data_IF_861100802466
#
_entry.id   IF_861100802466
#
_cell.length_a   1.000
_cell.length_b   1.000
_cell.length_c   1.000
_cell.angle_alpha   90.00
_cell.angle_beta   90.00
_cell.angle_gamma   90.00
#
_symmetry.space_group_name_H-M   'P 1'
#
loop_
_entity.id
_entity.type
_entity.pdbx_description
1 polymer ?
#
# COMPACT_ATOMS: atom_id res chain seq x y z
N UNK A 1 9.11 0.01 -26.96
CA UNK A 1 9.65 -0.48 -26.34
C UNK A 1 10.29 0.34 -25.29
N UNK A 2 10.86 1.70 -25.50
CA UNK A 2 12.30 2.58 -24.65
C UNK A 2 11.51 2.84 -23.22
N UNK A 3 9.91 3.56 -23.48
CA UNK A 3 8.91 4.01 -22.89
C UNK A 3 8.87 3.33 -21.51
N UNK A 4 8.66 1.81 -22.04
CA UNK A 4 8.38 0.83 -21.36
C UNK A 4 9.66 0.87 -20.02
N UNK A 5 10.38 0.40 -20.76
CA UNK A 5 11.67 0.42 -19.63
C UNK A 5 12.13 1.42 -19.13
N UNK A 6 11.86 2.65 -19.24
CA UNK A 6 11.84 3.92 -18.61
C UNK A 6 10.97 3.95 -17.17
N UNK A 7 9.54 3.58 -17.89
CA UNK A 7 8.55 3.39 -16.44
C UNK A 7 8.70 2.44 -15.23
N UNK A 8 9.65 1.40 -15.61
CA UNK A 8 10.08 0.07 -14.89
C UNK A 8 11.17 0.27 -14.10
N UNK A 9 12.37 0.94 -14.32
CA UNK A 9 13.06 1.77 -13.88
C UNK A 9 12.64 2.88 -12.88
N UNK A 10 11.89 3.98 -13.42
CA UNK A 10 11.17 4.82 -12.52
C UNK A 10 10.31 3.84 -11.33
N UNK A 11 9.25 3.01 -11.50
CA UNK A 11 8.98 2.17 -10.65
C UNK A 11 10.02 1.82 -10.16
N UNK A 12 11.02 0.75 -10.11
CA UNK A 12 12.15 0.55 -9.48
C UNK A 12 12.63 1.49 -8.54
N UNK A 13 12.84 2.75 -8.58
CA UNK A 13 13.31 4.07 -8.19
C UNK A 13 12.54 4.12 -6.65
N UNK A 14 10.89 4.12 -7.47
CA UNK A 14 10.35 4.93 -6.14
C UNK A 14 10.42 3.50 -5.14
N UNK A 15 10.50 2.47 -5.74
CA UNK A 15 9.96 1.05 -4.68
C UNK A 15 11.14 1.37 -3.90
N UNK A 16 12.16 1.53 -4.50
CA UNK A 16 13.41 1.20 -4.00
C UNK A 16 13.54 2.80 -2.58
N UNK A 17 12.91 4.07 -2.73
CA UNK A 17 12.89 5.23 -2.10
C UNK A 17 11.97 4.67 -1.21
N UNK A 18 10.61 4.00 -1.40
CA UNK A 18 9.59 3.49 -0.56
C UNK A 18 10.07 3.58 1.22
N UNK A 19 10.80 3.01 1.66
CA UNK A 19 11.29 2.12 2.72
C UNK A 19 11.84 3.50 3.45
N UNK A 20 12.21 4.75 2.68
CA UNK A 20 12.90 5.86 3.71
C UNK A 20 11.79 6.82 4.75
N UNK A 21 10.46 6.35 4.52
CA UNK A 21 9.53 7.14 5.36
C UNK A 21 9.46 6.09 6.41
N UNK A 22 9.90 4.78 7.10
CA UNK A 22 10.35 4.00 8.16
C UNK A 22 11.05 4.88 9.11
N UNK A 23 11.72 6.09 8.29
CA UNK A 23 12.81 7.23 9.26
C UNK A 23 11.67 8.22 9.73
N UNK A 24 10.53 8.40 9.31
CA UNK A 24 9.31 9.27 10.24
C UNK A 24 8.95 8.54 11.39
N UNK A 25 9.08 9.69 12.34
CA UNK A 25 8.71 9.08 13.76
C UNK A 25 6.54 9.29 13.79
N UNK A 26 6.42 9.32 12.91
CA UNK A 26 4.67 9.99 12.82
C UNK A 26 4.26 9.08 11.78
N UNK A 27 2.73 8.70 12.05
CA UNK A 27 2.05 8.25 11.38
C UNK A 27 2.14 8.65 9.58
N UNK A 28 1.99 7.87 8.50
CA UNK A 28 2.09 7.85 7.14
C UNK A 28 0.78 9.19 7.02
N UNK A 29 1.25 9.93 5.95
CA UNK A 29 0.33 11.05 5.62
C UNK A 29 -0.82 10.09 5.17
N UNK A 30 -2.25 10.21 5.13
CA UNK A 30 -3.59 9.60 4.96
C UNK A 30 -4.02 8.28 5.81
N UNK A 31 -2.83 7.57 6.52
CA UNK A 31 -3.09 6.25 7.45
C UNK A 31 -3.53 7.06 8.58
N UNK A 32 -3.97 8.14 8.98
CA UNK A 32 -4.38 8.39 9.99
C UNK A 32 -5.56 7.95 10.97
N UNK A 33 -5.12 6.82 12.13
CA UNK A 33 -6.60 6.53 12.64
C UNK A 33 -7.92 7.07 13.03
N UNK A 34 -9.46 6.91 13.78
CA UNK A 34 -9.87 7.71 14.58
C UNK A 34 -9.18 8.06 15.49
N UNK A 35 -9.07 7.59 16.74
CA UNK A 35 -7.92 8.30 18.00
C UNK A 35 -7.28 8.96 17.79
N UNK A 36 -6.02 9.05 17.19
CA UNK A 36 -5.15 10.03 16.32
C UNK A 36 -5.57 11.42 15.77
N UNK A 37 -6.76 11.60 14.72
CA UNK A 37 -7.47 12.40 14.40
C UNK A 37 -8.29 13.03 15.32
N UNK A 38 -8.38 12.47 16.20
CA UNK A 38 -9.75 12.95 17.33
C UNK A 38 -8.36 13.56 18.20
N UNK A 39 -7.36 13.16 18.05
CA UNK A 39 -6.45 14.18 19.31
C UNK A 39 -5.63 15.52 18.28
N UNK A 40 -5.68 15.03 16.96
CA UNK A 40 -4.99 16.47 16.31
C UNK A 40 -6.09 17.40 15.87
N UNK A 41 -7.26 16.75 15.76
CA UNK A 41 -8.23 17.89 15.33
C UNK A 41 -9.60 18.40 16.21
N UNK A 42 -9.18 17.28 17.54
CA UNK A 42 -10.50 17.30 18.42
C UNK A 42 -12.19 16.94 17.94
N UNK A 43 -11.92 16.51 16.89
CA UNK A 43 -13.30 15.60 16.48
C UNK A 43 -12.61 14.42 15.27
N UNK A 44 -13.73 13.81 15.42
CA UNK A 44 -13.18 12.78 14.09
C UNK A 44 -14.59 12.35 12.77
N UNK A 45 -14.22 12.83 11.47
CA UNK A 45 -15.10 12.74 10.53
C UNK A 45 -16.14 11.91 10.74
N UNK A 46 -17.99 12.16 10.42
CA UNK A 46 -18.53 11.63 10.74
C UNK A 46 -18.58 10.29 9.60
N UNK A 47 -17.55 10.53 8.37
CA UNK A 47 -17.65 9.46 7.41
C UNK A 47 -16.72 8.39 7.83
N UNK A 48 -15.22 8.59 8.37
CA UNK A 48 -14.74 7.71 8.78
C UNK A 48 -15.21 7.36 9.83
N UNK A 49 -16.24 7.80 10.86
CA UNK A 49 -16.83 6.75 11.97
C UNK A 49 -17.66 6.19 11.01
N UNK A 50 -18.33 6.07 9.76
CA UNK A 50 -19.07 4.91 9.45
C UNK A 50 -18.94 4.32 8.34
N UNK A 51 -17.75 4.14 7.79
CA UNK A 51 -17.00 3.41 6.78
C UNK A 51 -15.76 3.30 6.94
N UNK A 52 -15.11 3.78 8.01
CA UNK A 52 -13.58 3.03 8.55
C UNK A 52 -13.19 1.75 9.01
N UNK A 53 -14.61 1.00 9.53
CA UNK A 53 -14.21 -0.19 9.85
C UNK A 53 -14.87 -1.28 9.37
N UNK A 54 -15.89 -0.87 7.28
CA UNK A 54 -16.21 -1.70 6.66
C UNK A 54 -15.15 -2.69 6.00
N UNK A 55 -13.49 -2.31 6.37
CA UNK A 55 -12.56 -3.25 5.39
C UNK A 55 -11.59 -3.64 6.55
N UNK A 56 -11.18 -5.08 6.71
CA UNK A 56 -9.92 -5.35 7.81
C UNK A 56 -8.85 -5.50 6.48
N UNK A 57 -7.81 -4.63 6.68
CA UNK A 57 -6.66 -5.42 6.01
C UNK A 57 -6.60 -6.51 6.28
N UNK A 58 -5.90 -7.56 5.49
CA UNK A 58 -4.96 -9.09 5.70
C UNK A 58 -4.10 -8.84 6.70
N UNK A 59 -3.27 -7.80 6.15
CA UNK A 59 -1.80 -7.47 7.09
C UNK A 59 -2.03 -6.00 7.40
N UNK A 60 -2.71 -5.62 8.57
CA UNK A 60 -2.42 -4.59 9.03
C UNK A 60 -1.29 -3.96 9.88
N UNK A 61 -1.36 -2.81 9.71
CA UNK A 61 -0.21 -1.97 10.12
C UNK A 61 1.02 -2.64 9.45
N UNK A 62 0.96 -3.01 8.44
CA UNK A 62 1.72 -3.84 7.31
C UNK A 62 2.79 -4.46 8.22
N UNK A 63 2.21 -5.62 9.16
CA UNK A 63 2.85 -6.13 9.60
C UNK A 63 3.00 -7.91 9.62
N UNK A 64 3.46 -8.64 9.47
CA UNK A 64 3.91 -10.00 8.86
C UNK A 64 3.79 -10.42 10.23
N UNK A 65 3.18 -11.53 10.65
CA UNK A 65 3.47 -12.22 11.74
C UNK A 65 4.95 -13.08 12.02
N UNK A 66 5.40 -13.19 13.18
CA UNK A 66 6.92 -13.87 13.12
C UNK A 66 7.99 -12.99 12.81
N UNK A 67 7.64 -11.49 12.25
CA UNK A 67 8.63 -11.00 11.90
C UNK A 67 8.97 -9.54 12.32
N UNK A 68 10.28 -9.17 12.35
CA UNK A 68 10.47 -7.97 12.66
C UNK A 68 9.68 -6.52 12.19
N UNK A 69 9.43 -5.43 12.95
CA UNK A 69 9.03 -4.31 12.41
C UNK A 69 9.54 -3.60 11.02
N UNK A 70 10.63 -3.57 10.81
CA UNK A 70 11.05 -3.20 9.60
C UNK A 70 11.37 -4.62 8.51
N UNK A 71 11.30 -6.09 8.61
CA UNK A 71 11.65 -7.02 7.86
C UNK A 71 9.75 -6.89 7.53
N UNK A 72 9.11 -7.42 8.82
CA UNK A 72 7.61 -7.30 7.97
C UNK A 72 6.97 -6.43 7.48
N UNK A 73 6.94 -4.83 7.37
CA UNK A 73 6.92 -3.47 6.52
C UNK A 73 7.47 -4.04 5.26
N UNK A 74 8.75 -4.52 5.25
CA UNK A 74 9.25 -4.19 3.51
C UNK A 74 8.51 -5.39 3.19
N UNK A 75 8.70 -7.00 3.84
CA UNK A 75 7.86 -8.28 2.91
C UNK A 75 6.41 -7.91 2.85
N UNK A 76 5.60 -7.02 3.73
CA UNK A 76 4.18 -6.65 3.19
C UNK A 76 3.84 -6.07 1.87
N UNK A 77 5.32 -4.76 1.84
CA UNK A 77 5.51 -4.06 0.79
C UNK A 77 5.56 -4.76 -0.74
N UNK A 78 6.87 -5.70 -0.88
CA UNK A 78 6.94 -6.90 -1.50
C UNK A 78 5.84 -7.72 -2.10
N UNK A 79 4.91 -8.39 -1.04
CA UNK A 79 3.65 -9.01 -0.62
C UNK A 79 2.58 -7.90 -1.89
N UNK A 80 2.63 -6.90 -1.65
CA UNK A 80 1.53 -5.71 -2.17
C UNK A 80 2.09 -5.53 -3.33
N UNK A 81 3.01 -5.51 -4.03
CA UNK A 81 3.78 -5.36 -4.82
C UNK A 81 3.64 -6.24 -6.41
N UNK A 82 3.44 -7.57 -5.24
CA UNK A 82 3.79 -8.66 -6.17
C UNK A 82 2.00 -8.85 -6.37
N UNK A 83 1.54 -9.00 -5.48
CA UNK A 83 -0.33 -8.59 -5.56
C UNK A 83 -0.41 -7.76 -6.97
N UNK A 84 -0.20 -6.99 -6.92
CA UNK A 84 -1.03 -5.86 -7.97
C UNK A 84 -0.38 -6.19 -9.31
N UNK A 85 0.72 -6.62 -9.33
CA UNK A 85 1.53 -6.95 -10.34
C UNK A 85 0.75 -8.13 -11.24
N UNK A 86 0.75 -9.14 -9.99
CA UNK A 86 -0.14 -10.74 -10.70
C UNK A 86 -1.86 -10.22 -11.29
N UNK A 87 -2.53 -9.56 -10.74
CA UNK A 87 -3.65 -8.88 -10.62
C UNK A 87 -3.89 -8.38 -12.02
N UNK A 88 -3.20 -7.13 -12.18
CA UNK A 88 -3.08 -5.93 -13.13
C UNK A 88 -2.65 -7.09 -14.69
N UNK A 89 -1.77 -7.97 -14.45
CA UNK A 89 -1.32 -9.17 -15.53
C UNK A 89 -2.15 -10.07 -15.58
N UNK A 90 -3.46 -10.93 -14.66
CA UNK A 90 -4.11 -11.54 -15.17
C UNK A 90 -5.10 -11.37 -15.68
N UNK A 91 -6.03 -9.65 -15.53
CA UNK A 91 -6.82 -9.20 -16.03
C UNK A 91 -6.53 -8.73 -17.27
N UNK A 92 -5.30 -8.10 -17.72
CA UNK A 92 -4.66 -7.94 -18.44
C UNK A 92 -4.83 -8.96 -19.29
N UNK A 93 -4.65 -10.20 -19.51
CA UNK A 93 -4.31 -11.33 -20.17
C UNK A 93 -6.13 -12.00 -20.27
N UNK A 94 -6.76 -11.79 -19.37
CA UNK A 94 -8.34 -11.94 -19.87
C UNK A 94 -9.07 -11.07 -20.93
N UNK A 95 -8.64 -9.86 -20.40
CA UNK A 95 -9.15 -8.60 -21.76
C UNK A 95 -8.78 -8.71 -22.59
N UNK A 96 -7.49 -8.43 -22.85
CA UNK A 96 -6.87 -8.74 -24.10
C UNK A 96 -6.73 -10.07 -25.08
N UNK A 97 -7.50 -10.99 -24.50
CA UNK A 97 -7.77 -12.45 -25.19
C UNK A 97 -9.26 -12.31 -25.37
N UNK A 98 -9.95 -11.45 -26.56
CA UNK A 98 -10.57 -12.22 -27.60
C UNK A 98 -10.73 -10.87 -28.76
N UNK A 99 -9.26 -11.18 -29.41
CA UNK A 99 -9.52 -10.73 -30.61
C UNK A 99 -10.13 -11.73 -31.36
N UNK A 100 -11.38 -12.26 -32.50
CA UNK A 100 -11.26 -12.91 -33.19
C UNK A 100 -10.48 -12.64 -34.37
#
# INVERSE_FOLDING_TARGET
MNGIKKLWIGLGLLALLSPLGLLASNTAWGEWGTEELSRLLGYVPKGLIRFGGIWKAPLPDYSVPQTGEVSGYILSAVIGMALIVLLTWTLGRFFVGKKK
#
